data_IF_874528012584
#
_entry.id   IF_874528012584
#
_cell.length_a   1.000
_cell.length_b   1.000
_cell.length_c   1.000
_cell.angle_alpha   90.00
_cell.angle_beta   90.00
_cell.angle_gamma   90.00
#
_symmetry.space_group_name_H-M   'P 1'
#
loop_
_entity.id
_entity.type
_entity.pdbx_description
1 polymer ?
#
# COMPACT_ATOMS: atom_id res chain seq x y z
N UNK A 1 -20.22 23.05 81.80
CA UNK A 1 -21.26 22.26 80.66
C UNK A 1 -21.16 20.92 80.99
N UNK A 2 -22.29 20.66 82.02
CA UNK A 2 -22.40 19.76 83.17
C UNK A 2 -23.74 19.36 83.81
N UNK A 3 -24.53 18.47 84.09
CA UNK A 3 -25.27 18.55 85.09
C UNK A 3 -24.84 18.09 86.78
N UNK A 4 -24.52 19.21 87.02
CA UNK A 4 -24.18 18.94 88.33
C UNK A 4 -24.90 19.57 89.59
N UNK A 5 -25.02 18.54 90.69
CA UNK A 5 -26.43 18.68 91.43
C UNK A 5 -25.19 18.70 92.78
N UNK A 6 -25.73 19.68 93.78
CA UNK A 6 -24.91 19.67 95.63
C UNK A 6 -25.92 18.88 95.82
N UNK A 7 -25.38 17.48 96.64
CA UNK A 7 -26.35 16.64 97.27
C UNK A 7 -26.32 17.13 98.69
N UNK A 8 -27.91 17.02 99.25
CA UNK A 8 -27.84 17.20 100.95
C UNK A 8 -26.90 17.05 102.18
N UNK A 9 -25.85 16.09 101.91
CA UNK A 9 -24.53 15.43 102.45
C UNK A 9 -23.36 15.91 102.00
N UNK A 10 -23.68 17.61 101.29
CA UNK A 10 -22.47 18.05 100.65
C UNK A 10 -21.36 18.07 99.54
N UNK A 11 -22.07 16.51 99.67
CA UNK A 11 -21.21 16.46 98.01
C UNK A 11 -21.60 16.59 96.51
N UNK A 12 -20.74 16.50 95.89
CA UNK A 12 -21.30 17.22 94.34
C UNK A 12 -21.04 15.90 93.58
N UNK A 13 -21.98 15.84 92.64
CA UNK A 13 -22.59 15.09 91.45
C UNK A 13 -22.44 15.55 90.20
N UNK A 14 -21.83 15.14 89.03
CA UNK A 14 -22.27 15.75 88.02
C UNK A 14 -22.84 14.80 86.69
N UNK A 15 -22.83 14.63 86.09
CA UNK A 15 -23.48 13.84 85.49
C UNK A 15 -23.36 14.61 83.38
N UNK A 16 -23.45 14.16 82.54
CA UNK A 16 -23.33 14.56 81.39
C UNK A 16 -22.30 15.71 80.95
N UNK A 17 -20.89 15.53 81.42
CA UNK A 17 -20.10 16.85 81.03
C UNK A 17 -20.03 16.66 79.47
N UNK A 18 -20.36 18.20 79.27
CA UNK A 18 -20.19 18.38 78.02
C UNK A 18 -20.71 17.65 76.83
N UNK A 19 -21.78 17.33 77.17
CA UNK A 19 -23.18 16.34 76.42
C UNK A 19 -22.08 15.26 75.73
N UNK A 20 -20.99 14.28 76.60
CA UNK A 20 -20.61 13.34 76.35
C UNK A 20 -21.19 12.08 76.84
N UNK A 21 -22.27 11.92 77.36
CA UNK A 21 -22.74 11.17 78.78
C UNK A 21 -21.94 10.24 79.64
N UNK A 22 -20.83 10.96 79.63
CA UNK A 22 -19.63 10.87 81.31
C UNK A 22 -19.86 11.91 82.36
N UNK A 23 -19.69 11.09 83.49
CA UNK A 23 -19.87 11.55 85.05
C UNK A 23 -18.60 12.63 85.39
N UNK A 24 -17.37 12.52 84.41
CA UNK A 24 -16.82 13.51 85.25
C UNK A 24 -15.57 13.90 84.05
N UNK A 25 -15.05 14.40 84.16
CA UNK A 25 -14.26 15.56 82.92
C UNK A 25 -13.18 14.20 82.45
N UNK A 26 -12.76 13.42 82.94
CA UNK A 26 -11.42 12.65 82.10
C UNK A 26 -12.19 11.88 81.37
N UNK A 27 -13.24 11.25 81.52
CA UNK A 27 -13.67 10.12 80.63
C UNK A 27 -14.64 11.13 79.45
N UNK A 28 -15.39 12.50 80.02
CA UNK A 28 -15.49 13.19 78.53
C UNK A 28 -14.50 13.38 77.48
N UNK A 29 -13.83 13.76 78.00
CA UNK A 29 -12.54 14.17 77.36
C UNK A 29 -11.90 12.98 76.45
N UNK A 30 -11.89 11.80 77.08
CA UNK A 30 -11.21 10.47 76.47
C UNK A 30 -12.25 10.23 75.23
N UNK A 31 -14.14 10.31 75.41
CA UNK A 31 -15.02 9.76 75.18
C UNK A 31 -15.20 10.87 73.61
N UNK A 32 -14.51 12.06 74.26
CA UNK A 32 -14.75 13.32 73.08
C UNK A 32 -13.53 12.76 72.01
N UNK A 33 -11.91 12.48 72.32
CA UNK A 33 -11.20 11.67 71.70
C UNK A 33 -11.17 10.25 71.54
N UNK A 34 -11.61 9.69 71.76
CA UNK A 34 -12.04 8.43 71.09
C UNK A 34 -12.98 8.85 70.02
N UNK A 35 -14.08 9.56 69.85
CA UNK A 35 -15.10 10.24 69.09
C UNK A 35 -13.84 10.88 67.72
N UNK A 36 -13.07 11.58 67.84
CA UNK A 36 -12.12 12.07 66.93
C UNK A 36 -11.25 11.28 66.31
N UNK A 37 -10.74 9.94 66.67
CA UNK A 37 -10.12 9.05 66.52
C UNK A 37 -11.04 8.42 65.57
N UNK A 38 -12.14 8.27 65.72
CA UNK A 38 -13.40 7.55 64.86
C UNK A 38 -13.56 8.30 63.65
N UNK A 39 -13.41 9.33 63.76
CA UNK A 39 -14.14 10.19 62.43
C UNK A 39 -12.87 10.43 61.35
N UNK A 40 -11.58 9.73 62.04
CA UNK A 40 -10.63 10.27 60.75
C UNK A 40 -10.94 9.61 59.49
N UNK A 41 -11.21 9.72 58.50
CA UNK A 41 -10.48 9.50 57.16
C UNK A 41 -9.29 8.61 56.87
N UNK A 42 -9.21 7.68 55.82
CA UNK A 42 -8.25 7.54 55.60
C UNK A 42 -8.34 7.35 54.07
N UNK A 43 -7.22 7.63 53.05
CA UNK A 43 -7.21 7.00 51.56
C UNK A 43 -5.68 6.88 51.29
N UNK A 44 -6.23 5.52 50.72
CA UNK A 44 -5.34 4.88 49.82
C UNK A 44 -5.07 5.13 48.19
N UNK A 45 -3.70 5.32 48.16
CA UNK A 45 -4.01 5.59 46.54
C UNK A 45 -3.61 4.63 45.57
N UNK A 46 -4.14 4.33 44.56
CA UNK A 46 -4.31 3.61 43.38
C UNK A 46 -3.39 3.90 42.67
N UNK A 47 -2.88 2.76 41.56
CA UNK A 47 -1.93 2.59 40.56
C UNK A 47 -1.57 4.08 39.91
N UNK A 48 -3.14 4.65 39.34
CA UNK A 48 -2.88 5.66 38.54
C UNK A 48 -3.46 7.08 39.62
N UNK A 49 -3.58 6.92 40.83
CA UNK A 49 -3.64 8.34 41.38
C UNK A 49 -2.24 8.51 42.51
N UNK A 50 -2.07 10.01 42.87
CA UNK A 50 -0.97 10.65 43.62
C UNK A 50 -1.70 11.28 44.29
N UNK A 51 -1.25 11.06 45.70
CA UNK A 51 -1.54 11.77 46.50
C UNK A 51 -1.05 12.31 47.64
N UNK A 52 -0.76 13.42 47.78
CA UNK A 52 0.33 14.45 48.80
C UNK A 52 0.19 15.35 49.65
N UNK A 53 0.17 14.43 51.13
CA UNK A 53 -0.41 15.84 52.16
C UNK A 53 0.33 16.73 52.11
N UNK A 54 -0.76 17.63 52.64
CA UNK A 54 0.38 19.04 52.99
C UNK A 54 -0.45 19.75 54.32
N UNK A 55 -0.34 20.79 54.85
CA UNK A 55 -0.77 21.48 56.11
C UNK A 55 -1.08 22.75 55.81
N UNK A 56 -2.71 22.88 55.91
CA UNK A 56 -3.03 25.01 56.04
C UNK A 56 -2.46 25.58 57.10
N UNK A 57 -2.69 26.56 57.33
CA UNK A 57 -2.17 27.44 58.11
C UNK A 57 -2.66 27.71 58.97
N UNK A 58 -3.84 26.91 59.32
CA UNK A 58 -4.97 27.29 60.44
C UNK A 58 -4.62 25.41 61.01
N UNK A 59 -3.14 24.56 60.48
CA UNK A 59 -2.96 23.49 61.20
C UNK A 59 -3.96 21.68 60.57
N UNK A 60 -4.52 22.42 59.84
CA UNK A 60 -5.69 21.14 59.27
C UNK A 60 -4.98 20.86 58.39
N UNK A 61 -4.99 19.23 57.44
CA UNK A 61 -4.50 18.56 56.40
C UNK A 61 -5.41 18.77 55.38
N UNK A 62 -4.39 19.08 54.93
CA UNK A 62 -5.16 19.34 52.80
C UNK A 62 -4.85 18.25 52.23
N UNK A 63 -5.01 17.50 51.36
CA UNK A 63 -4.55 16.25 49.96
C UNK A 63 -4.80 16.98 49.09
N UNK A 64 -3.58 16.83 48.23
CA UNK A 64 -3.50 17.07 46.94
C UNK A 64 -3.74 15.40 45.95
N UNK A 65 -4.78 15.02 45.32
CA UNK A 65 -5.12 14.00 44.69
C UNK A 65 -4.99 14.75 43.06
N UNK A 66 -4.13 13.89 42.37
CA UNK A 66 -3.65 13.89 40.51
C UNK A 66 -3.50 12.38 40.15
N UNK A 67 -3.85 12.75 39.05
CA UNK A 67 -3.24 11.60 38.18
C UNK A 67 -1.68 11.50 37.78
N UNK A 68 -1.58 10.47 38.02
CA UNK A 68 0.25 10.08 37.77
C UNK A 68 0.50 10.61 36.56
N UNK A 69 1.65 10.51 36.62
CA UNK A 69 2.57 11.41 34.98
C UNK A 69 1.95 10.15 34.07
N UNK A 70 2.79 9.19 34.68
CA UNK A 70 2.60 7.54 33.67
C UNK A 70 1.45 7.01 34.52
N UNK A 71 0.77 6.81 33.34
CA UNK A 71 -0.57 6.22 34.11
C UNK A 71 -0.90 4.70 33.02
N UNK A 72 -0.98 3.37 33.88
CA UNK A 72 -1.51 2.14 32.99
C UNK A 72 -2.86 1.68 33.38
N UNK A 73 -2.92 1.41 31.89
CA UNK A 73 -4.35 0.98 32.01
C UNK A 73 -3.94 -0.60 30.75
N UNK A 74 -5.11 -1.78 31.82
CA UNK A 74 -5.49 -2.69 30.90
C UNK A 74 -6.30 -2.62 29.62
N UNK A 75 -6.98 -1.15 29.65
CA UNK A 75 -7.67 -1.55 28.36
C UNK A 75 -8.28 0.56 28.33
N UNK A 76 -8.66 1.09 27.21
CA UNK A 76 -8.89 1.88 27.20
C UNK A 76 -9.98 1.96 26.34
N UNK A 77 -11.55 2.31 26.42
CA UNK A 77 -12.54 2.11 25.54
C UNK A 77 -13.31 3.88 25.86
N UNK A 78 -13.21 4.02 24.28
CA UNK A 78 -13.76 4.96 23.63
C UNK A 78 -15.30 4.84 23.06
N UNK A 79 -16.73 4.83 23.11
CA UNK A 79 -17.04 4.44 22.08
C UNK A 79 -16.82 2.71 21.93
N UNK A 80 -16.95 2.48 20.63
CA UNK A 80 -16.62 1.08 19.95
C UNK A 80 -15.30 0.99 20.22
N UNK A 81 -14.09 2.27 20.28
CA UNK A 81 -12.41 2.04 20.03
C UNK A 81 -12.06 1.41 21.21
N UNK A 82 -11.18 0.75 21.17
CA UNK A 82 -10.01 0.12 22.24
C UNK A 82 -8.88 -0.06 22.19
N UNK A 83 -8.40 0.49 22.88
CA UNK A 83 -6.65 0.64 22.93
C UNK A 83 -6.57 -0.54 23.87
N UNK A 84 -6.01 -1.66 23.15
CA UNK A 84 -5.71 -2.80 24.15
C UNK A 84 -4.00 -2.85 25.05
N UNK A 85 -4.08 -2.45 25.85
CA UNK A 85 -2.81 -2.74 26.76
C UNK A 85 -2.22 -3.88 26.68
N UNK A 86 -2.14 -5.22 26.23
CA UNK A 86 -1.91 -6.69 26.51
C UNK A 86 -1.49 -6.31 24.68
N UNK A 87 -2.09 -5.84 23.93
CA UNK A 87 -1.65 -6.23 22.31
C UNK A 87 -1.07 -4.94 21.74
N UNK A 88 -1.19 -3.88 22.24
CA UNK A 88 -1.33 -2.64 21.80
C UNK A 88 -1.83 -2.38 20.46
N UNK A 89 -2.67 -2.90 20.46
CA UNK A 89 -4.12 -3.01 19.29
C UNK A 89 -4.87 -1.90 19.53
N UNK A 90 -5.15 -0.70 18.46
CA UNK A 90 -6.33 -0.10 18.92
C UNK A 90 -6.92 -0.85 17.57
N UNK A 91 -8.18 -0.69 17.73
CA UNK A 91 -9.55 -1.73 17.03
C UNK A 91 -10.64 -0.80 17.59
N UNK A 92 -11.92 -1.07 16.84
CA UNK A 92 -13.25 -0.37 16.44
C UNK A 92 -12.75 0.63 15.92
N UNK A 93 -11.59 1.21 15.14
CA UNK A 93 -11.68 2.49 14.50
C UNK A 93 -12.20 2.18 12.91
N UNK A 94 -13.38 2.88 12.91
CA UNK A 94 -14.57 3.26 11.69
C UNK A 94 -13.38 3.88 10.76
N UNK A 95 -14.21 3.33 9.20
CA UNK A 95 -13.53 3.83 7.90
C UNK A 95 -13.24 5.29 7.95
N UNK A 96 -12.00 5.83 8.07
CA UNK A 96 -11.80 7.29 8.37
C UNK A 96 -11.66 8.36 7.23
N UNK A 97 -11.80 9.32 6.61
CA UNK A 97 -11.72 10.02 5.23
C UNK A 97 -10.34 9.79 4.54
N UNK A 98 -10.07 9.51 3.52
CA UNK A 98 -9.26 9.53 2.45
C UNK A 98 -8.93 10.90 1.40
N UNK A 99 -8.30 11.93 2.06
CA UNK A 99 -8.22 13.11 1.05
C UNK A 99 -7.07 14.10 1.72
N UNK A 100 -6.70 14.73 0.57
CA UNK A 100 -5.54 15.36 1.14
C UNK A 100 -5.77 16.28 2.75
N UNK A 101 -6.36 16.85 3.08
CA UNK A 101 -6.82 17.37 4.28
C UNK A 101 -7.52 16.58 5.53
N UNK A 102 -7.30 15.40 5.60
CA UNK A 102 -7.72 14.37 6.20
C UNK A 102 -6.75 14.16 7.25
N UNK A 103 -7.63 13.99 8.78
CA UNK A 103 -6.67 13.78 9.85
C UNK A 103 -7.18 12.88 10.36
N UNK A 104 -7.99 12.05 10.02
CA UNK A 104 -8.61 10.56 10.18
C UNK A 104 -7.43 9.59 10.72
N UNK A 105 -8.28 8.41 11.55
CA UNK A 105 -7.15 7.40 11.84
C UNK A 105 -8.17 6.73 10.37
N UNK A 106 -7.16 5.79 9.44
CA UNK A 106 -8.00 4.58 8.85
C UNK A 106 -7.94 3.10 8.95
N UNK A 107 -8.59 2.61 8.72
CA UNK A 107 -8.40 1.17 9.19
C UNK A 107 -7.89 -0.14 8.20
N UNK A 108 -7.50 -1.33 8.33
CA UNK A 108 -7.32 -2.35 7.49
C UNK A 108 -7.99 -2.49 6.05
N UNK A 109 -9.27 -2.37 6.26
CA UNK A 109 -10.45 -2.62 5.15
C UNK A 109 -9.98 -1.21 4.44
N UNK A 110 -9.12 -0.04 4.40
CA UNK A 110 -9.16 0.45 3.47
C UNK A 110 -7.47 0.54 2.89
N UNK A 111 -7.02 0.05 3.77
CA UNK A 111 -5.36 -0.09 3.30
C UNK A 111 -5.62 -1.13 2.51
N UNK A 112 -6.21 -2.36 2.37
CA UNK A 112 -6.88 -3.27 1.65
C UNK A 112 -7.63 -3.37 0.44
N UNK A 113 -8.34 -2.03 0.46
CA UNK A 113 -9.13 -1.50 -1.19
C UNK A 113 -8.29 -0.74 -1.56
N UNK A 114 -6.98 0.12 -1.31
CA UNK A 114 -6.09 0.66 -1.57
C UNK A 114 -5.38 -0.38 -2.50
N UNK A 115 -4.94 -1.70 -1.97
CA UNK A 115 -3.86 -2.51 -2.26
C UNK A 115 -4.62 -3.39 -3.65
N UNK A 116 -5.82 -2.96 -3.59
CA UNK A 116 -6.76 -4.25 -4.40
C UNK A 116 -6.75 -2.97 -5.61
N UNK A 117 -7.22 -1.83 -5.51
CA UNK A 117 -6.71 -0.74 -6.62
C UNK A 117 -5.58 -1.06 -6.85
N UNK A 118 -4.15 -1.16 -6.61
CA UNK A 118 -3.22 -1.33 -7.31
C UNK A 118 -2.78 -2.54 -7.83
N UNK A 119 -3.70 -3.43 -7.25
CA UNK A 119 -3.52 -5.30 -8.02
C UNK A 119 -4.37 -5.23 -9.44
N UNK A 120 -5.43 -4.80 -9.17
CA UNK A 120 -6.25 -4.58 -10.38
C UNK A 120 -5.24 -3.45 -11.56
N UNK A 121 -4.71 -2.86 -11.13
CA UNK A 121 -4.08 -1.54 -12.11
C UNK A 121 -3.03 -2.82 -12.39
N UNK A 122 -1.72 -3.02 -11.98
CA UNK A 122 -1.28 -3.85 -12.28
C UNK A 122 -1.17 -5.17 -13.40
N UNK A 123 -2.71 -5.69 -12.89
CA UNK A 123 -3.40 -6.72 -14.05
C UNK A 123 -2.37 -8.05 -13.56
N UNK A 124 -2.11 -8.83 -14.25
CA UNK A 124 -1.21 -10.20 -14.47
C UNK A 124 -1.13 -11.10 -13.42
N UNK A 125 -2.62 -11.17 -13.62
CA UNK A 125 -3.11 -11.80 -11.99
C UNK A 125 -2.30 -11.85 -10.68
N UNK A 126 -2.15 -10.12 -10.51
CA UNK A 126 -1.73 -9.98 -9.45
C UNK A 126 -2.82 -10.21 -8.20
N UNK A 127 -2.66 -10.40 -7.06
CA UNK A 127 -3.08 -10.13 -6.08
C UNK A 127 -3.11 -9.73 -4.75
N UNK A 128 -3.98 -9.15 -3.90
CA UNK A 128 -3.46 -8.81 -2.73
C UNK A 128 -3.79 -10.20 -1.29
N UNK A 129 -2.53 -10.21 -0.74
CA UNK A 129 -2.57 -11.48 0.06
C UNK A 129 -3.33 -11.25 1.83
N UNK A 130 -3.39 -12.00 2.31
CA UNK A 130 -3.70 -12.06 3.28
C UNK A 130 -3.06 -11.03 4.24
N UNK A 131 -1.86 -11.20 4.08
CA UNK A 131 -0.61 -9.83 5.05
C UNK A 131 -1.46 -8.76 4.50
N UNK A 132 -2.00 -8.21 3.63
CA UNK A 132 -2.12 -6.99 2.79
C UNK A 132 -0.84 -6.94 1.38
N UNK A 133 0.30 -7.14 1.42
CA UNK A 133 0.80 -7.07 0.03
C UNK A 133 0.00 -7.36 -0.73
N UNK A 134 0.66 -6.96 -2.28
CA UNK A 134 0.14 -7.34 -3.44
C UNK A 134 1.18 -8.27 -4.70
N UNK A 135 0.76 -9.52 -4.93
CA UNK A 135 1.75 -10.24 -5.75
C UNK A 135 2.13 -9.99 -6.48
N UNK A 136 3.70 -9.57 -7.15
CA UNK A 136 4.17 -9.54 -8.89
C UNK A 136 2.58 -10.36 -9.86
N UNK A 137 2.82 -8.79 -10.82
CA UNK A 137 2.36 -9.56 -11.65
C UNK A 137 2.55 -10.62 -12.91
N UNK A 138 2.15 -11.43 -13.41
CA UNK A 138 3.34 -11.76 -14.75
C UNK A 138 2.74 -12.06 -16.02
N UNK A 139 3.17 -11.36 -16.94
CA UNK A 139 2.68 -11.19 -18.20
C UNK A 139 3.86 -11.66 -19.11
N UNK A 140 3.35 -12.49 -20.38
CA UNK A 140 4.14 -13.81 -21.06
C UNK A 140 4.00 -12.10 -22.20
N UNK A 141 5.68 -12.04 -22.80
CA UNK A 141 6.05 -11.38 -23.10
C UNK A 141 7.80 -11.87 -24.16
N UNK A 142 6.31 -11.67 -25.25
CA UNK A 142 8.03 -12.33 -26.63
C UNK A 142 8.36 -14.19 -25.91
N UNK A 143 7.56 -14.67 -25.72
CA UNK A 143 7.43 -15.70 -25.33
C UNK A 143 7.90 -16.16 -23.82
N UNK A 144 8.52 -15.01 -22.93
CA UNK A 144 9.43 -15.21 -21.52
C UNK A 144 7.80 -14.15 -20.69
N UNK A 145 8.34 -15.35 -19.75
CA UNK A 145 7.36 -14.68 -18.45
C UNK A 145 8.12 -13.76 -17.88
N UNK A 146 7.56 -12.69 -17.46
CA UNK A 146 8.25 -11.32 -16.70
C UNK A 146 7.47 -10.94 -15.65
N UNK A 147 7.73 -10.70 -14.43
CA UNK A 147 7.25 -10.37 -12.96
C UNK A 147 6.93 -9.18 -12.80
N UNK A 148 7.08 -7.60 -13.19
CA UNK A 148 6.87 -6.17 -13.43
C UNK A 148 6.79 -5.77 -14.97
N UNK A 149 6.47 -4.33 -14.50
CA UNK A 149 6.22 -3.69 -15.70
C UNK A 149 7.61 -3.67 -16.48
N UNK A 150 8.39 -2.66 -15.97
CA UNK A 150 9.09 -2.47 -16.46
C UNK A 150 10.16 -3.28 -17.48
N UNK A 151 10.48 -4.87 -16.84
CA UNK A 151 10.55 -5.79 -17.97
C UNK A 151 9.96 -6.48 -19.06
N UNK A 152 8.17 -5.83 -18.56
CA UNK A 152 7.42 -6.15 -20.01
C UNK A 152 8.25 -5.50 -20.63
N UNK A 153 8.48 -3.67 -20.82
CA UNK A 153 8.33 -2.75 -21.52
C UNK A 153 9.17 -3.16 -22.07
N UNK A 154 10.45 -3.48 -21.50
CA UNK A 154 11.77 -3.70 -22.15
C UNK A 154 11.81 -4.82 -22.89
N UNK A 155 11.40 -6.05 -22.29
CA UNK A 155 11.06 -7.20 -23.62
C UNK A 155 10.40 -6.89 -24.62
N UNK A 156 8.99 -6.09 -25.13
CA UNK A 156 8.15 -5.35 -25.94
C UNK A 156 9.46 -4.63 -26.81
N UNK A 157 10.70 -3.69 -25.96
CA UNK A 157 11.74 -2.66 -27.07
C UNK A 157 12.60 -3.77 -27.86
N UNK A 158 12.72 -4.94 -27.80
CA UNK A 158 13.57 -5.65 -28.22
C UNK A 158 12.81 -5.82 -29.40
N UNK A 159 11.48 -5.42 -29.75
CA UNK A 159 11.02 -5.73 -30.91
C UNK A 159 10.96 -6.96 -31.66
N UNK A 160 10.84 -7.17 -33.13
CA UNK A 160 10.50 -8.63 -33.33
C UNK A 160 11.96 -8.11 -34.76
N UNK A 161 12.18 -9.77 -34.62
CA UNK A 161 13.36 -9.76 -35.78
C UNK A 161 13.03 -9.89 -37.20
N UNK A 162 13.35 -9.15 -38.23
CA UNK A 162 13.44 -9.34 -39.52
C UNK A 162 14.74 -9.77 -40.20
N UNK A 163 14.89 -10.81 -41.06
CA UNK A 163 15.62 -11.01 -41.85
C UNK A 163 15.06 -11.51 -43.28
N UNK A 164 15.88 -11.47 -44.61
CA UNK A 164 15.89 -11.64 -46.03
C UNK A 164 16.85 -12.61 -46.36
N UNK A 165 16.09 -13.47 -47.43
CA UNK A 165 16.88 -14.51 -47.57
C UNK A 165 17.67 -15.35 -46.73
N UNK A 166 17.86 -15.52 -45.02
CA UNK A 166 17.90 -16.20 -44.37
C UNK A 166 19.70 -15.19 -43.82
N UNK A 167 19.64 -14.16 -44.24
CA UNK A 167 20.98 -12.60 -44.23
C UNK A 167 20.30 -11.74 -43.18
N UNK A 168 21.38 -10.96 -42.86
CA UNK A 168 20.89 -9.78 -42.07
C UNK A 168 19.78 -9.98 -41.00
N UNK A 169 19.97 -10.55 -40.20
CA UNK A 169 18.97 -10.26 -39.10
C UNK A 169 19.29 -9.00 -38.03
N UNK A 170 18.03 -8.32 -38.30
CA UNK A 170 17.67 -7.05 -37.43
C UNK A 170 16.77 -6.92 -36.65
N UNK A 171 16.52 -6.06 -35.57
CA UNK A 171 15.41 -6.05 -34.61
C UNK A 171 14.46 -4.63 -35.17
N UNK A 172 13.42 -4.81 -35.61
CA UNK A 172 12.83 -3.68 -35.48
C UNK A 172 11.96 -3.42 -34.55
N UNK A 173 11.87 -1.90 -34.21
CA UNK A 173 11.77 -1.32 -32.67
C UNK A 173 10.39 -0.83 -33.09
N UNK A 174 9.74 -0.38 -31.65
CA UNK A 174 8.41 0.68 -31.91
C UNK A 174 9.14 1.95 -32.29
N UNK A 175 8.14 2.46 -33.69
CA UNK A 175 8.47 3.50 -33.91
C UNK A 175 9.74 3.37 -35.47
N UNK A 176 10.54 2.24 -35.66
CA UNK A 176 11.22 1.69 -36.49
C UNK A 176 9.94 1.70 -37.63
N UNK A 177 10.79 2.55 -38.83
CA UNK A 177 10.28 1.91 -40.27
C UNK A 177 10.93 0.94 -41.07
N UNK A 178 10.10 0.30 -41.93
CA UNK A 178 10.47 -1.05 -42.78
C UNK A 178 9.96 -0.48 -44.03
N UNK A 179 11.22 -0.32 -44.87
CA UNK A 179 10.66 -0.46 -45.96
C UNK A 179 11.09 -1.08 -46.79
N UNK A 180 9.92 -1.52 -47.89
CA UNK A 180 9.32 -2.99 -48.66
C UNK A 180 9.68 -2.38 -50.30
N UNK A 181 10.90 -2.16 -50.70
CA UNK A 181 10.77 -1.93 -52.24
C UNK A 181 11.67 -2.56 -52.91
N UNK A 182 12.09 -2.16 -54.24
CA UNK A 182 13.11 -3.18 -55.55
C UNK A 182 14.59 -2.31 -54.98
N UNK A 183 15.70 -2.80 -55.29
CA UNK A 183 16.75 -2.55 -55.29
C UNK A 183 17.28 -1.31 -56.19
N UNK A 184 17.89 -0.80 -56.00
CA UNK A 184 18.38 0.26 -56.37
C UNK A 184 18.31 0.27 -57.73
N UNK A 185 17.88 0.77 -58.88
CA UNK A 185 17.94 0.45 -60.19
C UNK A 185 17.24 -0.58 -60.61
N UNK A 186 16.53 -0.99 -60.02
CA UNK A 186 15.45 -2.27 -60.57
C UNK A 186 14.50 -1.84 -61.38
N UNK A 187 14.17 -2.07 -62.65
CA UNK A 187 13.21 -1.59 -63.66
C UNK A 187 12.03 -2.63 -63.89
N UNK A 188 12.49 -3.90 -63.77
CA UNK A 188 11.58 -5.01 -63.81
C UNK A 188 10.30 -5.27 -63.22
N UNK A 189 10.78 -5.19 -61.96
CA UNK A 189 9.84 -5.51 -60.54
C UNK A 189 9.16 -3.96 -59.99
N UNK A 190 8.16 -3.75 -59.38
CA UNK A 190 7.22 -2.68 -59.11
C UNK A 190 6.81 -3.13 -58.13
N UNK A 191 7.06 -2.28 -56.59
CA UNK A 191 6.44 -2.85 -55.22
C UNK A 191 5.24 -1.63 -55.08
N UNK A 192 4.02 -1.85 -55.11
CA UNK A 192 3.21 -0.54 -54.68
C UNK A 192 2.18 -1.36 -52.94
N UNK A 193 2.01 0.30 -52.31
CA UNK A 193 1.43 -0.18 -51.02
C UNK A 193 -0.25 0.43 -50.72
N UNK A 194 -1.22 -0.34 -50.55
CA UNK A 194 -2.22 -0.08 -50.48
C UNK A 194 -2.61 0.17 -49.27
N UNK A 195 -3.40 0.53 -48.71
CA UNK A 195 -3.66 0.12 -47.09
C UNK A 195 -2.46 -0.67 -46.62
N UNK A 196 -3.15 -2.13 -46.09
CA UNK A 196 -1.97 -2.93 -45.32
C UNK A 196 -1.55 -3.98 -46.62
N UNK A 197 -2.13 -4.16 -47.81
CA UNK A 197 -1.25 -4.75 -49.15
C UNK A 197 0.12 -4.20 -49.61
N UNK A 198 0.87 -5.28 -49.51
CA UNK A 198 2.09 -4.84 -50.08
C UNK A 198 1.83 -5.55 -52.09
N UNK A 199 1.86 -5.25 -52.47
CA UNK A 199 1.98 -5.47 -54.21
C UNK A 199 2.88 -5.71 -54.46
N UNK A 200 3.48 -6.94 -55.51
CA UNK A 200 4.26 -7.23 -56.91
C UNK A 200 3.48 -7.41 -57.52
N UNK A 201 4.50 -6.45 -59.00
CA UNK A 201 4.05 -6.88 -60.26
C UNK A 201 5.45 -6.86 -61.05
N UNK A 202 5.39 -7.71 -62.31
CA UNK A 202 6.47 -7.14 -63.31
C UNK A 202 6.14 -6.05 -64.29
N UNK A 203 6.76 -4.99 -64.43
CA UNK A 203 6.88 -3.83 -65.64
C UNK A 203 6.34 -4.66 -66.61
N UNK A 204 5.49 -4.10 -67.67
CA UNK A 204 5.41 -5.19 -68.99
C UNK A 204 6.25 -5.12 -69.85
N UNK A 205 7.44 -3.90 -70.07
CA UNK A 205 8.47 -4.51 -70.91
C UNK A 205 9.46 -4.91 -69.61
N UNK A 206 10.18 -5.80 -70.03
CA UNK A 206 11.28 -6.06 -69.20
C UNK A 206 12.83 -5.97 -70.11
N UNK A 207 13.67 -5.61 -69.16
CA UNK A 207 15.04 -5.10 -69.44
C UNK A 207 15.68 -6.30 -68.82
N UNK A 208 16.56 -6.99 -69.65
CA UNK A 208 17.06 -8.52 -69.18
C UNK A 208 18.23 -8.72 -70.32
N UNK A 209 19.06 -9.25 -69.69
CA UNK A 209 20.30 -9.71 -70.82
C UNK A 209 19.81 -11.54 -71.45
N UNK A 210 19.62 -11.52 -70.82
CA UNK A 210 19.26 -12.98 -71.44
C UNK A 210 17.49 -13.61 -71.20
N UNK A 211 16.97 -14.57 -72.23
CA UNK A 211 15.89 -15.21 -71.56
C UNK A 211 16.19 -17.13 -71.85
N UNK A 212 16.04 -18.15 -71.20
CA UNK A 212 16.08 -19.14 -71.84
C UNK A 212 14.69 -19.87 -71.22
N UNK A 213 14.59 -21.00 -71.95
CA UNK A 213 13.16 -21.53 -72.17
C UNK A 213 13.32 -22.83 -72.81
N UNK A 214 14.15 -23.88 -71.64
CA UNK A 214 14.46 -25.36 -72.02
C UNK A 214 15.51 -24.78 -73.31
N UNK A 215 15.83 -25.44 -74.55
CA UNK A 215 16.47 -25.45 -75.36
C UNK A 215 16.53 -24.17 -76.23
N UNK A 216 15.68 -22.81 -75.52
CA UNK A 216 15.42 -21.64 -76.45
C UNK A 216 16.51 -20.74 -75.64
N UNK A 217 17.41 -20.15 -76.22
CA UNK A 217 18.02 -19.07 -75.87
C UNK A 217 17.63 -17.47 -76.68
N UNK A 218 17.24 -16.66 -75.38
CA UNK A 218 16.95 -15.03 -76.66
C UNK A 218 18.39 -14.24 -75.53
N UNK A 219 18.69 -13.35 -76.42
CA UNK A 219 19.96 -12.58 -75.42
C UNK A 219 20.73 -11.29 -76.51
N UNK A 220 21.31 -10.72 -76.37
CA UNK A 220 22.26 -9.72 -76.81
C UNK A 220 22.44 -10.17 -78.33
N UNK A 221 22.62 -10.89 -78.44
CA UNK A 221 22.78 -11.83 -80.31
C UNK A 221 21.98 -12.38 -80.85
N UNK A 222 20.93 -12.50 -80.31
CA UNK A 222 19.34 -12.86 -81.25
C UNK A 222 18.78 -14.40 -80.17
N UNK A 223 18.33 -15.79 -81.12
CA UNK A 223 17.84 -16.58 -80.44
C UNK A 223 18.58 -17.73 -81.22
N UNK A 224 18.86 -18.49 -80.44
CA UNK A 224 19.34 -20.36 -80.54
C UNK A 224 18.60 -20.90 -79.66
N UNK A 225 19.12 -22.53 -80.66
CA UNK A 225 18.68 -23.54 -80.33
C UNK A 225 19.20 -24.77 -80.20
N UNK A 226 19.44 -24.88 -79.01
CA UNK A 226 20.63 -25.75 -78.36
C UNK A 226 20.38 -26.87 -79.45
N UNK A 227 21.51 -27.63 -79.96
CA UNK A 227 21.71 -28.58 -81.09
C UNK A 227 20.82 -28.24 -82.18
N UNK A 228 20.31 -27.42 -82.46
CA UNK A 228 19.23 -26.60 -83.48
C UNK A 228 19.46 -25.54 -84.52
N UNK A 229 18.59 -25.22 -84.94
CA UNK A 229 18.90 -23.57 -85.83
C UNK A 229 19.30 -22.39 -84.97
N UNK A 230 19.54 -21.05 -85.63
CA UNK A 230 20.10 -20.06 -84.81
C UNK A 230 19.83 -18.65 -85.41
N UNK A 231 18.89 -17.65 -85.10
CA UNK A 231 18.78 -16.23 -85.87
C UNK A 231 19.66 -15.30 -84.75
N UNK A 232 21.06 -15.01 -85.39
CA UNK A 232 21.46 -14.02 -84.81
C UNK A 232 22.06 -12.49 -85.68
N UNK A 233 22.78 -11.58 -84.92
CA UNK A 233 23.41 -10.38 -85.71
C UNK A 233 24.16 -10.99 -87.18
N UNK A 234 25.18 -12.03 -87.17
CA UNK A 234 25.37 -12.24 -88.45
C UNK A 234 25.00 -13.27 -89.60
N UNK A 235 23.52 -13.50 -88.35
CA UNK A 235 22.50 -14.61 -90.45
C UNK A 235 22.06 -15.67 -89.20
N UNK A 236 21.53 -16.52 -89.79
CA UNK A 236 20.37 -17.40 -89.98
C UNK A 236 21.11 -18.99 -90.36
N UNK A 237 21.48 -20.20 -89.29
CA UNK A 237 22.12 -21.03 -89.59
C UNK A 237 20.80 -22.23 -89.09
#
# INVERSE_FOLDING_TARGET
GGETVLNPNGSITTNNVGNTGQNNIHDAIDSVRGAAVAAKTTVTEGDNIVVTESKNADGSTNYDVATAKDVTFDSVKVGDVTVDGTTGKISGVAAGDINPDSTDAINGSQLAKNAQSVSDALGGGSIVNPDGTVTAPNYTVNGADVNNVGDAITALDKGWTLQSNGADAGAVKAGDTVDIGTADGEENLQVTKEGNDIKYSLNRDLKVDSVTAGDTTINNDGLTIANGPSITKSGID
#
